data_IF_300994915172
#
_entry.id   IF_300994915172
#
_cell.length_a   1.000
_cell.length_b   1.000
_cell.length_c   1.000
_cell.angle_alpha   90.00
_cell.angle_beta   90.00
_cell.angle_gamma   90.00
#
_symmetry.space_group_name_H-M   'P 1'
#
loop_
_entity.id
_entity.type
_entity.pdbx_description
1 polymer ?
#
# COMPACT_ATOMS: atom_id res chain seq x y z
N UNK A 1 -10.99 23.34 -3.50
CA UNK A 1 -11.71 22.18 -3.21
C UNK A 1 -10.46 21.61 -1.43
N UNK A 2 -10.70 22.42 -0.75
CA UNK A 2 -9.55 21.60 0.84
C UNK A 2 -9.82 19.98 0.51
N UNK A 3 -8.61 19.33 0.22
CA UNK A 3 -8.39 17.93 0.68
C UNK A 3 -9.06 17.27 1.77
N UNK A 4 -9.95 16.13 2.26
CA UNK A 4 -10.24 16.12 3.39
C UNK A 4 -9.06 15.61 4.51
N UNK A 5 -9.02 15.57 5.80
CA UNK A 5 -8.13 15.48 6.05
C UNK A 5 -7.23 14.26 5.86
N UNK A 6 -6.04 13.71 5.91
CA UNK A 6 -5.67 12.27 6.34
C UNK A 6 -6.25 11.54 6.86
N UNK A 7 -6.65 10.26 7.08
CA UNK A 7 -7.35 9.56 8.19
C UNK A 7 -6.24 9.41 9.33
N UNK A 8 -6.43 9.13 10.97
CA UNK A 8 -5.93 9.32 11.93
C UNK A 8 -4.69 8.16 11.64
N UNK A 9 -5.07 7.08 11.07
CA UNK A 9 -4.17 6.18 10.50
C UNK A 9 -3.08 6.13 9.61
N UNK A 10 -2.73 7.59 8.77
CA UNK A 10 -2.48 7.55 7.99
C UNK A 10 -0.64 7.68 8.75
N UNK A 11 -0.22 7.99 9.95
CA UNK A 11 1.09 8.43 10.30
C UNK A 11 1.46 6.60 10.33
N UNK A 12 0.53 5.84 10.70
CA UNK A 12 1.37 4.53 11.19
C UNK A 12 1.57 3.66 9.84
N UNK A 13 0.67 3.96 8.31
CA UNK A 13 1.19 3.95 7.00
C UNK A 13 2.22 4.28 6.58
N UNK A 14 2.45 5.61 6.33
CA UNK A 14 3.37 6.49 6.23
C UNK A 14 5.43 5.55 7.44
N UNK A 15 4.75 5.50 8.63
CA UNK A 15 5.96 4.68 9.12
C UNK A 15 6.15 3.34 8.64
N UNK A 16 5.25 2.66 8.42
CA UNK A 16 5.55 1.25 7.89
C UNK A 16 5.95 1.14 6.32
N UNK A 17 5.78 2.29 5.57
CA UNK A 17 6.58 2.44 4.23
C UNK A 17 8.08 3.08 4.72
N UNK A 18 8.39 3.86 5.69
CA UNK A 18 9.87 4.16 5.59
C UNK A 18 10.26 2.74 6.26
N UNK A 19 10.14 2.58 7.18
CA UNK A 19 10.18 1.02 7.79
C UNK A 19 10.72 -0.03 6.66
N UNK A 20 9.92 -0.38 5.79
CA UNK A 20 10.22 -1.52 4.89
C UNK A 20 11.12 -0.94 3.46
N UNK A 21 10.71 0.48 2.80
CA UNK A 21 11.32 1.06 1.87
C UNK A 21 12.71 1.83 1.67
N UNK A 22 12.49 2.11 3.39
CA UNK A 22 13.62 2.98 3.45
C UNK A 22 15.22 3.12 3.51
N UNK A 23 15.55 2.07 2.56
CA UNK A 23 16.89 1.40 2.23
C UNK A 23 16.55 1.20 0.69
N UNK A 24 15.52 0.93 0.32
CA UNK A 24 15.02 0.49 -1.02
C UNK A 24 14.94 2.40 -2.01
N UNK A 25 15.53 1.76 -3.22
CA UNK A 25 15.75 2.39 -4.32
C UNK A 25 13.81 3.05 -4.87
N UNK A 26 13.24 1.74 -4.11
CA UNK A 26 11.61 2.00 -4.43
C UNK A 26 11.18 2.91 -3.65
N UNK A 27 11.66 3.50 -2.73
CA UNK A 27 10.72 4.38 -1.72
C UNK A 27 10.04 5.93 -2.12
N UNK A 28 10.33 6.60 -3.08
CA UNK A 28 9.62 7.45 -3.65
C UNK A 28 8.66 6.85 -4.26
N UNK A 29 8.60 6.16 -5.52
CA UNK A 29 7.52 4.93 -5.86
C UNK A 29 6.49 4.43 -4.73
N UNK A 30 6.78 3.85 -3.61
CA UNK A 30 5.92 3.50 -2.54
C UNK A 30 5.05 4.35 -2.43
N UNK A 31 6.13 5.69 -1.64
CA UNK A 31 5.57 6.84 -1.07
C UNK A 31 3.82 7.31 -2.47
N UNK A 32 4.60 7.44 -3.46
CA UNK A 32 3.92 8.27 -4.54
C UNK A 32 2.34 7.28 -4.97
N UNK A 33 2.82 5.97 -4.79
CA UNK A 33 1.51 5.04 -4.88
C UNK A 33 0.46 5.08 -3.62
N UNK A 34 1.32 4.75 -2.33
CA UNK A 34 0.36 4.72 -1.27
C UNK A 34 -0.30 5.70 -1.08
N UNK A 35 0.41 7.15 -1.29
CA UNK A 35 -0.66 8.57 -1.44
C UNK A 35 -1.90 8.46 -2.22
N UNK A 36 -1.70 8.12 -3.57
CA UNK A 36 -2.86 7.74 -4.63
C UNK A 36 -3.95 7.03 -4.11
N UNK A 37 -3.53 5.50 -3.67
CA UNK A 37 -4.29 4.51 -3.56
C UNK A 37 -5.09 4.76 -2.37
N UNK A 38 -4.15 5.33 -1.19
CA UNK A 38 -5.04 5.44 0.34
C UNK A 38 -4.96 6.53 0.93
N UNK A 39 -3.95 7.97 0.67
CA UNK A 39 -3.69 8.55 1.31
C UNK A 39 -2.79 8.30 2.32
N UNK A 40 -1.95 7.06 2.45
CA UNK A 40 -1.36 6.38 3.40
C UNK A 40 -2.10 5.74 4.51
N UNK A 41 -3.78 5.59 4.49
CA UNK A 41 -4.06 4.86 5.57
C UNK A 41 -4.52 3.55 4.76
N UNK A 42 -3.78 2.63 6.06
CA UNK A 42 -3.64 0.74 5.71
C UNK A 42 -5.16 0.38 6.36
N UNK A 43 -5.77 1.06 6.51
CA UNK A 43 -7.58 0.39 6.75
C UNK A 43 -8.10 0.81 5.59
N UNK A 44 -7.67 1.44 4.29
CA UNK A 44 -8.65 1.58 3.52
C UNK A 44 -8.78 0.61 2.81
N UNK A 45 -10.75 0.79 2.72
CA UNK A 45 -11.54 -0.38 1.72
C UNK A 45 -11.94 0.46 0.86
N UNK A 46 -11.86 -0.17 -0.84
CA UNK A 46 -12.73 0.11 -1.89
C UNK A 46 -13.82 -0.78 -1.66
N UNK A 47 -15.18 0.25 -1.36
CA UNK A 47 -16.21 -0.32 -0.68
C UNK A 47 -17.00 -1.41 -2.31
N UNK A 48 -16.17 -0.89 -3.77
CA UNK A 48 -16.55 -1.50 -5.28
C UNK A 48 -16.30 -2.75 -5.31
N UNK A 49 -14.38 -2.54 -5.05
CA UNK A 49 -13.46 -3.47 -5.48
C UNK A 49 -13.39 -4.53 -4.44
N UNK A 50 -13.02 -4.31 -3.58
CA UNK A 50 -12.59 -4.79 -1.80
C UNK A 50 -11.19 -4.81 -1.95
N UNK A 51 -10.53 -3.73 -2.54
CA UNK A 51 -8.93 -3.29 -2.63
C UNK A 51 -9.03 -2.52 -1.33
N UNK A 52 -8.16 -3.41 -0.98
CA UNK A 52 -7.46 -3.17 0.57
C UNK A 52 -6.77 -2.72 0.91
N UNK A 53 -6.36 -1.51 1.71
CA UNK A 53 -4.69 -1.10 2.70
C UNK A 53 -3.95 -0.15 1.93
N UNK A 54 -2.75 0.11 2.38
CA UNK A 54 -1.84 0.86 1.92
C UNK A 54 -1.91 1.33 -0.19
N UNK A 55 -1.58 0.07 -0.45
CA UNK A 55 -1.46 -0.40 -1.99
C UNK A 55 -2.73 -0.80 -2.63
N UNK A 56 -4.19 -0.85 -2.07
CA UNK A 56 -5.43 -0.98 -2.40
C UNK A 56 -4.68 -2.88 -2.82
N UNK A 57 -4.48 -3.58 -2.57
CA UNK A 57 -4.32 -5.01 -3.32
C UNK A 57 -5.95 -5.07 -3.19
N UNK A 58 -6.08 -6.17 -4.43
CA UNK A 58 -7.09 -6.84 -4.87
C UNK A 58 -7.38 -7.60 -4.14
N UNK A 59 -8.25 -8.59 -3.35
CA UNK A 59 -8.11 -9.87 -2.55
C UNK A 59 -7.84 -10.75 -3.11
N UNK A 60 -7.94 -10.91 -4.24
CA UNK A 60 -7.86 -11.85 -5.03
C UNK A 60 -5.83 -12.36 -5.28
N UNK A 61 -5.80 -11.21 -5.80
CA UNK A 61 -4.02 -10.99 -5.52
C UNK A 61 -3.39 -11.21 -4.47
N UNK A 62 -3.88 -10.73 -3.07
CA UNK A 62 -3.37 -10.56 -2.29
C UNK A 62 -3.57 -12.24 -1.20
N UNK A 63 -4.85 -12.95 -1.55
CA UNK A 63 -4.76 -14.21 -1.08
C UNK A 63 -4.07 -15.24 -2.38
N UNK A 64 -3.91 -15.08 -3.14
CA UNK A 64 -2.94 -15.52 -4.22
C UNK A 64 -1.32 -15.53 -4.11
N UNK A 65 -0.81 -14.40 -3.12
CA UNK A 65 0.72 -14.32 -3.34
C UNK A 65 0.92 -14.07 -1.75
N UNK A 66 -0.17 -13.48 -1.38
CA UNK A 66 0.39 -13.31 0.62
C UNK A 66 -0.37 -13.77 1.57
N UNK A 67 -0.99 -15.21 1.22
CA UNK A 67 -1.71 -16.13 2.34
C UNK A 67 -1.10 -16.56 3.10
N UNK A 68 -1.86 -15.90 4.40
CA UNK A 68 -1.35 -16.23 5.55
C UNK A 68 -0.92 -14.85 6.35
N UNK A 69 -0.68 -14.01 5.48
CA UNK A 69 -0.19 -12.62 5.61
C UNK A 69 -1.31 -11.60 6.38
N UNK A 70 -1.42 -10.57 7.18
CA UNK A 70 -2.26 -9.77 7.74
C UNK A 70 -2.73 -8.62 6.73
N UNK A 71 -3.51 -8.66 6.00
CA UNK A 71 -3.99 -7.41 4.99
C UNK A 71 -4.25 -6.58 5.82
N UNK A 72 -4.05 -6.39 7.05
CA UNK A 72 -4.64 -5.40 8.17
C UNK A 72 -3.37 -4.53 8.66
N UNK A 73 -1.85 -5.39 8.58
CA UNK A 73 -0.80 -4.65 9.43
C UNK A 73 -0.11 -3.90 8.20
N UNK A 74 0.18 -2.95 8.33
CA UNK A 74 0.56 -2.08 7.31
C UNK A 74 2.17 -2.53 7.05
N UNK A 75 2.75 -3.31 7.41
CA UNK A 75 4.19 -3.35 7.47
C UNK A 75 4.47 -4.88 6.55
N UNK A 76 2.83 -5.71 6.46
CA UNK A 76 2.62 -6.68 5.41
C UNK A 76 2.44 -6.07 4.48
N UNK A 77 1.81 -5.01 4.46
CA UNK A 77 1.38 -4.18 3.21
C UNK A 77 2.20 -4.20 2.54
N UNK A 78 3.36 -2.85 2.95
CA UNK A 78 4.25 -2.43 2.36
C UNK A 78 5.44 -3.60 1.87
N UNK A 79 5.48 -4.68 2.40
CA UNK A 79 6.48 -5.68 2.16
C UNK A 79 5.86 -6.34 1.21
N UNK A 80 4.59 -6.68 0.83
CA UNK A 80 3.82 -7.33 -0.32
C UNK A 80 4.32 -6.28 -1.25
N UNK A 81 4.27 -4.70 -1.44
CA UNK A 81 4.21 -3.80 -2.56
C UNK A 81 5.88 -3.69 -2.98
N UNK A 82 6.54 -4.35 -1.56
CA UNK A 82 8.28 -4.04 -2.73
C UNK A 82 8.28 -5.27 -2.90
N UNK A 83 7.81 -6.38 -2.72
CA UNK A 83 7.95 -8.13 -3.49
C UNK A 83 7.47 -7.84 -4.85
N UNK A 84 6.54 -6.90 -4.74
CA UNK A 84 6.11 -6.44 -6.49
C UNK A 84 6.73 -5.42 -7.33
N UNK A 85 7.44 -4.37 -6.80
CA UNK A 85 8.77 -3.65 -6.73
C UNK A 85 9.61 -4.21 -6.92
N UNK A 86 10.03 -5.21 -6.75
CA UNK A 86 11.47 -6.26 -6.83
C UNK A 86 11.27 -7.32 -7.97
N UNK A 87 9.96 -7.53 -8.24
CA UNK A 87 9.71 -8.47 -9.88
C UNK A 87 9.68 -7.38 -10.88
N UNK A 88 9.56 -6.28 -10.66
CA UNK A 88 9.38 -5.36 -11.70
C UNK A 88 7.48 -5.00 -11.97
N UNK A 89 6.86 -5.68 -11.20
CA UNK A 89 5.42 -5.38 -11.43
C UNK A 89 4.85 -4.57 -10.76
N UNK A 90 5.22 -3.29 -11.25
CA UNK A 90 4.72 -1.71 -10.67
C UNK A 90 3.91 -1.41 -11.55
N UNK A 91 3.46 -1.65 -12.80
CA UNK A 91 2.31 -1.84 -14.42
C UNK A 91 0.89 -1.89 -13.17
N UNK A 92 0.86 -2.90 -12.13
CA UNK A 92 -0.13 -3.55 -11.52
C UNK A 92 -0.67 -2.59 -10.91
N UNK A 93 -0.49 -0.84 -10.60
CA UNK A 93 -0.68 -0.03 -10.30
C UNK A 93 -0.26 0.90 -11.31
N UNK A 94 -1.91 1.94 -11.34
CA UNK A 94 -1.98 2.75 -12.16
C UNK A 94 -1.55 4.37 -11.88
N UNK A 95 -1.18 4.70 -10.71
CA UNK A 95 -0.57 5.42 -9.85
C UNK A 95 1.17 5.69 -9.96
N UNK A 96 1.52 5.63 -10.33
CA UNK A 96 3.11 5.76 -10.65
C UNK A 96 3.94 6.72 -10.93
#
# INVERSE_FOLDING_TARGET
>A
MVAPAPPANAGVGLQAIYAVFGSSPGLTWALRVAHCESRYNPLAVNASSGASGLFQFMPSTWNAYFAGWNIWDPHAQARAALVFYNRGATDAWTCK
#
